data_IF_913432210455
#
_entry.id   IF_913432210455
#
_cell.length_a   1.000
_cell.length_b   1.000
_cell.length_c   1.000
_cell.angle_alpha   90.00
_cell.angle_beta   90.00
_cell.angle_gamma   90.00
#
_symmetry.space_group_name_H-M   'P 1'
#
loop_
_entity.id
_entity.type
_entity.pdbx_description
1 polymer ?
#
# COMPACT_ATOMS: atom_id res chain seq x y z
N UNK A 1 3.05 10.52 -11.01
CA UNK A 1 2.64 9.36 -11.40
C UNK A 1 3.17 8.02 -12.13
N UNK A 2 3.98 7.17 -11.95
CA UNK A 2 3.86 6.15 -13.50
C UNK A 2 2.50 6.03 -13.31
N UNK A 3 1.74 6.25 -15.15
CA UNK A 3 0.35 5.87 -15.53
C UNK A 3 0.44 4.73 -15.23
N UNK A 4 -0.77 4.48 -14.75
CA UNK A 4 -1.50 3.18 -14.73
C UNK A 4 -1.36 2.20 -13.28
N UNK A 5 -1.44 2.71 -11.96
CA UNK A 5 -0.91 2.01 -10.95
C UNK A 5 -2.55 2.67 -10.06
N UNK A 6 -3.32 1.52 -9.66
CA UNK A 6 -4.38 1.58 -8.60
C UNK A 6 -3.83 1.72 -7.14
N UNK A 7 -4.72 2.24 -6.14
CA UNK A 7 -4.27 2.47 -4.76
C UNK A 7 -5.74 2.53 -4.09
N UNK A 8 -5.68 1.92 -3.32
CA UNK A 8 -7.28 1.83 -2.34
C UNK A 8 -7.08 0.86 -0.66
N UNK A 9 -8.16 0.78 -0.31
CA UNK A 9 -8.40 0.10 0.94
C UNK A 9 -8.53 -1.59 0.72
N UNK A 10 -7.98 -2.11 0.76
CA UNK A 10 -8.34 -3.63 1.31
C UNK A 10 -9.10 -3.60 2.37
N UNK A 11 -10.15 -3.00 2.71
CA UNK A 11 -11.02 -2.98 4.50
C UNK A 11 -12.04 -3.95 3.48
N UNK A 12 -12.31 -4.66 4.75
CA UNK A 12 -13.69 -5.82 4.62
C UNK A 12 -13.11 -6.97 3.88
N UNK A 13 -13.10 -8.44 4.64
CA UNK A 13 -12.89 -9.84 4.21
C UNK A 13 -13.87 -10.35 3.24
N UNK A 14 -14.33 -9.53 2.25
CA UNK A 14 -15.00 -9.60 0.71
C UNK A 14 -13.61 -9.44 -0.03
N UNK A 15 -12.48 -8.48 -0.22
CA UNK A 15 -11.99 -8.29 -0.77
C UNK A 15 -10.84 -8.86 -1.71
N UNK A 16 -10.18 -10.31 -1.49
CA UNK A 16 -8.98 -10.57 -2.16
C UNK A 16 -9.76 -10.54 -3.74
N UNK A 17 -11.18 -10.46 -4.15
CA UNK A 17 -11.74 -9.97 -5.17
C UNK A 17 -11.24 -9.19 -5.98
N UNK A 18 -10.94 -7.80 -5.42
CA UNK A 18 -10.52 -7.21 -5.73
C UNK A 18 -9.39 -6.94 -6.40
N UNK A 19 -8.11 -7.34 -5.67
CA UNK A 19 -6.84 -8.04 -6.00
C UNK A 19 -6.35 -9.00 -7.03
N UNK A 20 -7.75 -9.96 -7.30
CA UNK A 20 -7.72 -10.84 -8.01
C UNK A 20 -8.67 -10.44 -9.19
N UNK A 21 -9.56 -9.52 -9.04
CA UNK A 21 -9.94 -8.76 -10.53
C UNK A 21 -8.61 -7.66 -11.16
N UNK A 22 -8.02 -7.10 -10.38
CA UNK A 22 -7.14 -6.26 -10.91
C UNK A 22 -5.73 -7.05 -11.36
N UNK A 23 -5.39 -8.13 -10.73
CA UNK A 23 -4.04 -9.23 -11.31
C UNK A 23 -4.89 -9.71 -12.63
N UNK A 24 -6.45 -9.86 -12.55
CA UNK A 24 -7.07 -10.72 -14.22
C UNK A 24 -7.05 -10.00 -15.60
N UNK A 25 -6.48 -8.13 -14.82
CA UNK A 25 -6.21 -7.16 -16.12
C UNK A 25 -4.55 -7.30 -16.08
N UNK A 26 -3.99 -7.63 -15.59
CA UNK A 26 -2.36 -6.92 -15.35
C UNK A 26 -2.16 -5.79 -14.96
N UNK A 27 -2.97 -5.09 -14.30
CA UNK A 27 -3.46 -4.06 -13.52
C UNK A 27 -2.44 -4.09 -12.46
N UNK A 28 -1.59 -2.72 -12.56
CA UNK A 28 -0.49 -2.56 -10.94
C UNK A 28 -1.24 -2.07 -10.08
N UNK A 29 -0.94 -2.92 -8.79
CA UNK A 29 -1.73 -2.02 -7.50
C UNK A 29 -0.86 -1.72 -6.68
N UNK A 30 -1.33 -1.33 -5.15
CA UNK A 30 -0.75 -1.18 -4.14
C UNK A 30 -2.04 -1.27 -3.31
N UNK A 31 -2.49 -2.49 -2.19
CA UNK A 31 -3.23 -1.75 -1.93
C UNK A 31 -3.11 -2.35 -0.44
N UNK A 32 -3.69 -1.39 0.75
CA UNK A 32 -3.33 -1.66 1.60
C UNK A 32 -4.32 -3.33 2.59
N UNK A 33 -2.97 -4.11 3.14
CA UNK A 33 -3.58 -5.31 4.05
C UNK A 33 -3.83 -5.67 5.28
N UNK A 34 -4.76 -6.29 5.60
CA UNK A 34 -4.43 -6.73 7.36
C UNK A 34 -3.16 -7.63 7.23
N UNK A 35 -3.06 -7.45 8.67
CA UNK A 35 -1.74 -8.34 8.80
C UNK A 35 -2.28 -9.89 9.07
N UNK A 36 -2.38 -10.80 7.69
CA UNK A 36 -2.88 -11.99 7.17
C UNK A 36 -2.13 -13.04 6.83
N UNK A 37 -1.88 -14.07 7.16
CA UNK A 37 -1.45 -15.14 6.62
C UNK A 37 -0.81 -14.88 4.72
N UNK A 38 0.38 -14.76 4.48
CA UNK A 38 1.00 -14.79 3.12
C UNK A 38 2.27 -15.94 2.61
N UNK A 39 1.83 -16.39 1.51
CA UNK A 39 3.26 -17.18 1.26
C UNK A 39 4.29 -16.29 0.95
N UNK A 40 5.43 -16.93 1.23
CA UNK A 40 6.32 -16.43 1.83
C UNK A 40 7.85 -17.24 1.95
N UNK A 41 8.60 -16.83 0.62
CA UNK A 41 9.54 -17.91 0.63
C UNK A 41 9.37 -19.14 0.65
N UNK A 42 8.42 -19.38 0.14
CA UNK A 42 7.85 -20.94 -0.32
C UNK A 42 6.30 -20.69 0.11
N UNK A 43 5.64 -21.72 -0.86
CA UNK A 43 4.23 -22.10 -0.27
C UNK A 43 3.74 -22.18 1.13
N UNK A 44 4.79 -21.96 1.95
CA UNK A 44 3.82 -21.62 3.36
C UNK A 44 3.49 -20.46 4.10
N UNK A 45 2.38 -20.73 4.46
CA UNK A 45 1.71 -19.05 5.25
C UNK A 45 2.44 -18.87 5.99
N UNK A 46 2.64 -17.86 5.84
CA UNK A 46 3.50 -17.06 7.20
C UNK A 46 2.48 -15.29 7.37
N UNK A 47 2.56 -15.19 8.51
CA UNK A 47 1.65 -13.69 8.86
C UNK A 47 2.77 -12.73 8.52
N UNK A 48 2.39 -11.52 7.92
CA UNK A 48 2.58 -10.43 7.71
C UNK A 48 3.85 -9.54 9.01
N UNK A 49 2.85 -9.79 10.17
CA UNK A 49 4.05 -9.04 11.38
C UNK A 49 5.06 -10.45 11.48
N UNK A 50 5.09 -11.62 11.31
CA UNK A 50 6.05 -12.31 11.03
C UNK A 50 6.80 -12.09 10.26
N UNK A 51 6.87 -12.31 8.92
CA UNK A 51 7.41 -11.55 7.85
C UNK A 51 8.56 -10.40 8.08
N UNK A 52 7.67 -8.93 8.19
CA UNK A 52 8.14 -8.01 9.02
C UNK A 52 9.66 -8.28 10.37
N UNK A 53 9.44 -9.21 10.67
CA UNK A 53 9.86 -9.32 12.23
C UNK A 53 11.03 -9.93 11.63
N UNK A 54 11.21 -10.57 10.11
CA UNK A 54 12.12 -11.57 10.11
C UNK A 54 13.45 -10.69 8.62
N UNK A 55 12.56 -9.70 8.62
CA UNK A 55 13.38 -8.77 7.51
C UNK A 55 14.93 -8.27 8.29
N UNK A 56 15.91 -8.52 7.03
CA UNK A 56 17.18 -8.18 7.88
C UNK A 56 17.24 -6.66 7.82
N UNK A 57 17.55 -5.75 8.69
CA UNK A 57 17.95 -4.59 8.74
C UNK A 57 18.44 -3.76 7.55
N UNK A 58 19.17 -4.39 6.18
CA UNK A 58 19.21 -4.02 4.85
C UNK A 58 17.89 -3.72 3.89
N UNK A 59 16.59 -4.40 4.40
CA UNK A 59 15.82 -4.67 3.55
C UNK A 59 15.11 -3.25 4.05
N UNK A 60 15.26 -2.94 5.07
CA UNK A 60 14.67 -1.13 5.22
C UNK A 60 15.48 -0.25 4.70
N UNK A 61 14.53 0.92 4.31
CA UNK A 61 14.96 2.09 3.98
C UNK A 61 13.81 3.14 4.52
N UNK A 62 14.40 4.33 4.93
CA UNK A 62 13.83 5.40 5.26
C UNK A 62 13.45 6.24 4.24
N UNK A 63 11.80 6.45 3.57
CA UNK A 63 11.68 7.06 2.77
C UNK A 63 10.66 7.96 3.36
N UNK A 64 10.24 8.93 2.39
CA UNK A 64 8.85 9.90 2.55
C UNK A 64 7.51 9.81 2.23
N UNK A 65 6.31 9.66 2.54
CA UNK A 65 5.12 9.27 2.74
C UNK A 65 4.33 10.34 2.14
N UNK A 66 5.60 11.17 1.22
CA UNK A 66 4.66 12.46 1.49
C UNK A 66 5.04 13.83 2.19
N UNK A 67 4.19 15.08 1.95
CA UNK A 67 3.75 15.92 3.04
C UNK A 67 3.28 15.71 3.34
N UNK A 68 3.08 15.87 4.95
CA UNK A 68 2.60 16.32 5.79
C UNK A 68 1.80 17.53 6.43
N UNK A 69 0.97 17.57 7.44
CA UNK A 69 0.40 18.94 8.05
C UNK A 69 2.36 19.51 8.81
N UNK A 70 2.83 18.15 9.61
CA UNK A 70 4.24 18.96 10.28
C UNK A 70 5.35 18.37 9.59
N UNK A 71 5.31 18.58 8.48
CA UNK A 71 6.79 18.35 7.20
C UNK A 71 6.68 16.98 6.75
N UNK A 72 7.37 16.57 6.60
CA UNK A 72 7.98 15.00 5.45
C UNK A 72 7.15 13.74 6.39
N UNK A 73 6.34 13.21 6.42
CA UNK A 73 6.12 11.84 6.66
C UNK A 73 7.10 10.73 6.44
N UNK A 74 8.29 10.76 7.34
CA UNK A 74 8.72 9.75 6.63
C UNK A 74 9.20 7.99 7.93
N UNK A 75 8.74 7.54 7.34
CA UNK A 75 8.70 5.90 7.75
C UNK A 75 10.25 5.00 7.14
N UNK A 76 10.19 4.22 8.31
CA UNK A 76 11.22 2.91 7.43
C UNK A 76 10.25 1.92 6.86
N UNK A 77 10.41 1.59 5.17
CA UNK A 77 9.74 0.99 4.15
C UNK A 77 10.96 -0.57 3.56
N UNK A 78 10.23 -2.07 3.81
CA UNK A 78 10.59 -2.79 3.29
C UNK A 78 9.39 -3.12 1.95
N UNK A 79 10.52 -3.81 1.09
CA UNK A 79 9.82 -4.28 -0.18
C UNK A 79 10.42 -5.85 -0.42
N UNK A 80 9.68 -6.78 0.22
CA UNK A 80 9.86 -8.03 0.09
C UNK A 80 8.99 -9.07 -1.15
N UNK A 81 9.36 -10.25 -1.84
CA UNK A 81 8.71 -10.74 -2.59
C UNK A 81 7.98 -11.57 -1.68
N UNK A 82 6.87 -11.94 -2.42
CA UNK A 82 5.87 -13.05 -2.06
C UNK A 82 6.04 -14.50 -3.00
N UNK A 83 6.03 -15.30 -2.16
CA UNK A 83 5.52 -16.67 -3.29
C UNK A 83 4.27 -16.92 -3.82
N UNK A 84 4.39 -17.05 -5.39
CA UNK A 84 2.76 -17.38 -5.83
C UNK A 84 3.39 -18.35 -6.52
N UNK A 85 2.26 -19.55 -7.00
CA UNK A 85 2.11 -20.72 -8.24
C UNK A 85 2.01 -19.50 -9.49
N UNK A 86 2.42 -19.60 -10.11
CA UNK A 86 2.53 -18.78 -11.65
C UNK A 86 3.15 -20.10 -12.89
N UNK A 87 1.93 -20.58 -13.12
CA UNK A 87 2.15 -21.32 -14.44
C UNK A 87 1.91 -20.59 -15.67
N UNK A 88 1.18 -19.41 -16.21
CA UNK A 88 1.62 -19.15 -17.22
C UNK A 88 2.64 -18.53 -17.88
N UNK A 89 3.40 -18.11 -18.66
CA UNK A 89 4.36 -16.73 -18.51
C UNK A 89 4.06 -15.84 -18.42
N UNK A 90 2.88 -15.63 -18.83
CA UNK A 90 2.08 -14.18 -18.50
C UNK A 90 2.29 -13.68 -17.30
N UNK A 91 1.73 -14.55 -16.20
CA UNK A 91 1.86 -14.33 -14.98
C UNK A 91 3.08 -14.26 -14.14
N UNK A 92 4.10 -15.00 -14.87
CA UNK A 92 5.80 -14.58 -14.73
C UNK A 92 6.40 -13.23 -14.75
N UNK A 93 5.37 -12.50 -15.96
CA UNK A 93 5.94 -11.30 -16.21
C UNK A 93 5.52 -10.13 -15.18
N UNK A 94 4.97 -10.62 -13.88
CA UNK A 94 4.49 -9.75 -13.09
C UNK A 94 4.57 -10.99 -11.38
N UNK A 95 4.96 -10.00 -10.45
CA UNK A 95 5.70 -10.47 -9.23
C UNK A 95 4.59 -9.82 -8.07
N UNK A 96 4.55 -10.69 -7.27
CA UNK A 96 3.62 -9.92 -5.47
C UNK A 96 4.61 -9.75 -4.98
N UNK A 97 4.08 -8.59 -3.78
CA UNK A 97 4.80 -8.37 -2.94
C UNK A 97 4.51 -7.66 -1.56
N UNK A 98 4.78 -7.90 -0.23
CA UNK A 98 5.09 -7.32 0.73
C UNK A 98 5.28 -5.94 0.95
N UNK A 99 4.74 -5.07 0.77
CA UNK A 99 5.10 -3.46 1.08
C UNK A 99 4.66 -3.37 2.83
N UNK A 100 6.14 -3.54 3.28
CA UNK A 100 5.69 -2.69 4.99
C UNK A 100 6.27 -1.59 5.05
N UNK A 101 5.28 -0.43 5.90
CA UNK A 101 5.58 0.35 6.20
C UNK A 101 5.59 0.33 7.95
N UNK A 102 6.65 0.97 8.77
CA UNK A 102 6.98 0.96 9.87
C UNK A 102 7.56 2.57 10.46
N UNK A 103 6.89 2.81 11.58
CA UNK A 103 7.14 3.54 12.53
C UNK A 103 8.40 4.08 12.78
N UNK A 104 8.40 5.27 12.82
CA UNK A 104 10.04 5.61 13.51
C UNK A 104 10.46 6.02 15.35
N UNK A 105 9.19 5.89 15.68
CA UNK A 105 9.19 5.72 17.10
C UNK A 105 9.51 4.42 17.48
N UNK A 106 9.31 4.23 19.33
CA UNK A 106 9.90 3.13 20.36
C UNK A 106 8.94 2.14 19.56
N UNK A 107 7.28 2.03 19.61
CA UNK A 107 6.51 1.45 19.44
C UNK A 107 6.83 0.64 17.92
N UNK A 108 7.56 1.47 17.09
CA UNK A 108 7.75 0.65 15.91
C UNK A 108 6.65 -0.18 14.81
N UNK A 109 5.12 0.36 15.16
CA UNK A 109 3.93 -0.18 14.28
C UNK A 109 4.33 -0.26 13.22
N UNK A 110 3.34 -1.39 12.47
CA UNK A 110 3.89 -2.02 11.47
C UNK A 110 2.51 -1.21 10.51
N UNK A 111 2.63 -1.49 9.13
CA UNK A 111 1.23 -1.06 8.39
C UNK A 111 1.76 -1.75 6.92
N UNK A 112 1.25 -2.25 6.32
CA UNK A 112 1.14 -3.66 5.32
C UNK A 112 0.27 -3.53 4.16
N UNK A 113 1.37 -3.85 2.93
CA UNK A 113 0.54 -3.36 1.95
C UNK A 113 0.80 -4.90 0.75
N UNK A 114 -0.44 -5.57 -0.45
CA UNK A 114 -0.21 -6.05 -0.86
C UNK A 114 0.23 -5.43 -2.20
N UNK A 115 1.07 -5.83 -3.06
CA UNK A 115 1.42 -4.74 -4.15
C UNK A 115 1.76 -6.02 -5.33
N UNK A 116 1.04 -5.93 -6.29
CA UNK A 116 1.13 -6.77 -7.67
C UNK A 116 1.75 -5.66 -8.87
N UNK A 117 2.74 -6.28 -9.44
CA UNK A 117 3.16 -5.38 -10.77
C UNK A 117 3.90 -6.20 -11.31
N UNK A 118 4.42 -5.34 -12.94
CA UNK A 118 5.27 -5.96 -13.79
C UNK A 118 6.94 -6.11 -12.74
N UNK A 119 7.46 -7.35 -13.24
CA UNK A 119 8.68 -7.25 -12.37
C UNK A 119 10.01 -6.13 -12.74
N UNK A 120 9.91 -5.73 -14.34
CA UNK A 120 10.62 -4.66 -14.81
C UNK A 120 10.59 -3.27 -14.27
N UNK A 121 9.22 -3.15 -13.20
CA UNK A 121 9.10 -1.68 -12.93
C UNK A 121 8.89 -1.57 -11.31
N UNK A 122 8.27 -2.83 -10.95
CA UNK A 122 8.46 -2.63 -9.38
C UNK A 122 9.54 -2.28 -9.10
N UNK A 123 9.69 -1.18 -8.12
CA UNK A 123 10.71 -0.70 -7.02
C UNK A 123 9.75 -0.40 -5.29
N UNK A 124 10.62 -0.67 -4.83
CA UNK A 124 10.23 0.47 -2.75
C UNK A 124 9.69 1.96 -3.27
N UNK A 125 10.50 2.47 -3.82
CA UNK A 125 10.44 3.77 -3.97
C UNK A 125 8.56 4.12 -4.88
N UNK A 126 8.64 3.21 -5.89
CA UNK A 126 7.55 3.23 -6.43
C UNK A 126 6.57 2.86 -5.75
N UNK A 127 6.59 1.69 -5.08
CA UNK A 127 5.64 1.71 -3.88
C UNK A 127 5.12 2.37 -3.40
N UNK A 128 6.12 2.96 -2.49
CA UNK A 128 5.82 3.83 -1.01
C UNK A 128 5.50 5.21 -1.96
N UNK A 129 5.69 5.93 -3.27
CA UNK A 129 4.68 6.87 -3.68
C UNK A 129 3.75 6.77 -4.12
N UNK A 130 3.09 5.37 -4.79
CA UNK A 130 2.12 4.79 -5.00
C UNK A 130 0.86 4.43 -3.51
N UNK A 131 1.41 4.15 -2.27
CA UNK A 131 0.96 4.04 -1.13
C UNK A 131 0.56 5.22 -0.38
N UNK A 132 1.64 5.82 -0.52
CA UNK A 132 1.51 7.75 -0.15
C UNK A 132 0.15 8.46 -0.44
N UNK A 133 -0.30 8.17 -1.56
CA UNK A 133 -1.22 8.85 -2.76
C UNK A 133 -2.63 8.84 -1.60
N UNK A 134 -3.01 7.39 -0.68
CA UNK A 134 -3.78 7.04 -0.37
C UNK A 134 -4.45 8.39 0.57
N UNK A 135 -3.27 8.75 1.98
CA UNK A 135 -3.25 9.52 2.67
C UNK A 135 -3.02 11.07 2.00
N UNK A 136 -2.95 11.59 0.60
CA UNK A 136 -3.44 12.63 0.34
C UNK A 136 -4.57 12.93 -0.10
N UNK A 137 -5.39 11.92 -0.39
CA UNK A 137 -7.05 11.36 -0.45
C UNK A 137 -8.10 11.62 0.43
N UNK A 138 -7.42 11.07 1.65
CA UNK A 138 -8.41 11.29 2.72
C UNK A 138 -7.94 12.96 3.11
N UNK A 139 -6.64 13.32 3.21
CA UNK A 139 -6.66 14.53 3.67
C UNK A 139 -7.28 15.28 2.80
N UNK A 140 -7.46 14.97 1.07
CA UNK A 140 -8.13 16.02 0.29
C UNK A 140 -10.08 16.15 0.13
N UNK A 141 -10.37 15.23 0.82
CA UNK A 141 -11.66 14.99 1.65
C UNK A 141 -11.79 15.61 2.29
N UNK A 142 -11.22 16.03 3.60
CA UNK A 142 -11.42 16.53 4.71
C UNK A 142 -11.26 18.24 4.28
N UNK A 143 -10.46 18.31 3.42
CA UNK A 143 -10.46 19.63 3.07
C UNK A 143 -11.94 20.59 2.20
N UNK A 144 -12.33 19.51 1.63
CA UNK A 144 -13.45 19.54 0.58
C UNK A 144 -14.97 19.92 2.03
N UNK A 145 -14.83 18.89 3.19
CA UNK A 145 -15.56 19.34 3.98
C UNK A 145 -15.79 20.45 4.10
N UNK A 146 -14.33 20.88 4.43
CA UNK A 146 -14.46 22.98 5.34
C UNK A 146 -14.61 23.91 4.09
N UNK A 147 -15.08 23.63 2.89
CA UNK A 147 -15.38 24.26 1.82
C UNK A 147 -16.81 24.33 1.32
N UNK A 148 -17.58 23.37 2.20
CA UNK A 148 -19.04 23.55 2.26
C UNK A 148 -20.12 24.05 3.25
N UNK A 149 -19.33 25.08 3.52
CA UNK A 149 -20.19 26.08 4.51
C UNK A 149 -20.63 27.56 3.59
N UNK A 150 -21.15 27.04 2.87
CA UNK A 150 -22.14 28.41 1.85
C UNK A 150 -23.51 28.73 2.56
N UNK A 151 -23.14 29.49 3.64
CA UNK A 151 -24.40 30.38 4.56
C UNK A 151 -25.39 29.79 4.10
N UNK A 152 -26.52 29.23 4.74
CA UNK A 152 -28.12 29.71 4.41
C UNK A 152 -28.01 31.13 5.68
N UNK A 153 -28.16 31.98 5.37
CA UNK A 153 -28.39 32.93 5.89
C UNK A 153 -29.79 33.39 6.10
N UNK A 154 -30.46 33.02 7.66
CA UNK A 154 -31.69 32.88 7.92
C UNK A 154 -32.07 34.21 7.79
N UNK A 155 -33.01 35.10 7.09
CA UNK A 155 -33.55 36.07 7.05
C UNK A 155 -35.13 36.00 7.58
N UNK A 156 -35.12 36.13 8.74
CA UNK A 156 -36.54 36.53 9.60
C UNK A 156 -36.76 37.68 9.30
N UNK A 157 -37.83 38.50 8.28
CA UNK A 157 -39.02 39.04 8.38
C UNK A 157 -39.97 39.11 7.47
#
# INVERSE_FOLDING_TARGET
MPCGWVTGDEVYGSDRQMGLWLESRGQSFVLAAENEPLWWQGPDYVRADRIADALPAQAWRRLSAGAGAKGERLYDWALTPLWRMQIATEERCFGHYLLVRRTLDEKREHAYYAVHAPRSNVTRQTSVNVAARRWEIETGSEATKGECRLDQYVVRR
#
